data_IF_629768594059
#
_entry.id   IF_629768594059
#
_cell.length_a   1.000
_cell.length_b   1.000
_cell.length_c   1.000
_cell.angle_alpha   90.00
_cell.angle_beta   90.00
_cell.angle_gamma   90.00
#
_symmetry.space_group_name_H-M   'P 1'
#
loop_
_entity.id
_entity.type
_entity.pdbx_description
1 polymer ?
#
# COMPACT_ATOMS: atom_id res chain seq x y z
N UNK A 1 -8.12 32.38 -13.74
CA UNK A 1 -7.27 30.81 -13.31
C UNK A 1 -8.46 30.13 -13.95
N UNK A 2 -8.48 29.12 -14.30
CA UNK A 2 -9.69 27.46 -14.41
C UNK A 2 -9.85 27.13 -13.03
N UNK A 3 -10.68 27.06 -12.46
CA UNK A 3 -11.08 26.59 -11.11
C UNK A 3 -10.88 25.05 -11.05
N UNK A 4 -11.06 24.53 -12.10
CA UNK A 4 -10.49 23.04 -12.66
C UNK A 4 -9.57 23.06 -12.75
N UNK A 5 -8.20 23.64 -12.74
CA UNK A 5 -7.11 23.34 -13.17
C UNK A 5 -6.20 21.88 -12.11
N UNK A 6 -6.69 22.72 -10.90
CA UNK A 6 -5.71 21.87 -9.90
C UNK A 6 -6.84 20.27 -9.96
N UNK A 7 -7.76 20.29 -10.46
CA UNK A 7 -8.32 18.90 -10.18
C UNK A 7 -7.73 18.34 -11.42
N UNK A 8 -7.63 18.92 -12.71
CA UNK A 8 -7.61 18.41 -13.97
C UNK A 8 -6.33 18.08 -13.75
N UNK A 9 -5.16 18.68 -13.28
CA UNK A 9 -4.09 18.25 -12.86
C UNK A 9 -4.01 16.82 -12.29
N UNK A 10 -4.29 16.93 -10.93
CA UNK A 10 -4.76 15.96 -9.90
C UNK A 10 -4.72 14.45 -10.89
N UNK A 11 -5.97 14.67 -11.24
CA UNK A 11 -6.57 13.53 -11.91
C UNK A 11 -6.03 12.51 -13.14
N UNK A 12 -5.48 13.60 -14.55
CA UNK A 12 -5.06 13.84 -15.35
C UNK A 12 -6.76 13.27 -16.36
N UNK A 13 -6.70 13.71 -17.99
CA UNK A 13 -7.63 13.56 -18.45
C UNK A 13 -8.28 12.25 -18.36
N UNK A 14 -7.49 10.80 -18.44
CA UNK A 14 -8.17 9.59 -18.68
C UNK A 14 -8.65 8.69 -17.46
N UNK A 15 -8.27 9.44 -16.58
CA UNK A 15 -8.66 9.34 -15.10
C UNK A 15 -9.88 9.72 -14.91
N UNK A 16 -9.85 10.98 -14.92
CA UNK A 16 -11.46 11.71 -14.80
C UNK A 16 -12.62 11.11 -15.31
N UNK A 17 -12.26 10.90 -17.07
CA UNK A 17 -13.11 10.13 -17.62
C UNK A 17 -13.47 8.72 -16.72
N UNK A 18 -12.87 8.04 -16.31
CA UNK A 18 -13.29 6.56 -15.35
C UNK A 18 -14.00 7.36 -14.03
N UNK A 19 -13.52 8.25 -13.31
CA UNK A 19 -14.18 8.74 -12.19
C UNK A 19 -15.68 9.38 -12.63
N UNK A 20 -16.25 10.07 -13.80
CA UNK A 20 -16.60 10.66 -14.35
C UNK A 20 -17.79 9.80 -14.65
N UNK A 21 -17.40 8.26 -15.16
CA UNK A 21 -18.32 6.77 -15.59
C UNK A 21 -18.65 6.30 -14.60
N UNK A 22 -17.52 5.89 -13.29
CA UNK A 22 -18.37 5.37 -12.20
C UNK A 22 -19.10 6.47 -11.25
N UNK A 23 -19.03 7.69 -10.91
CA UNK A 23 -19.61 8.86 -10.50
C UNK A 23 -21.27 9.02 -10.73
N UNK A 24 -21.08 8.88 -12.22
CA UNK A 24 -22.49 8.83 -13.32
C UNK A 24 -23.12 7.27 -12.65
N UNK A 25 -22.61 6.31 -12.90
CA UNK A 25 -23.19 4.96 -12.85
C UNK A 25 -23.45 4.75 -11.09
N UNK A 26 -22.40 5.54 -9.85
CA UNK A 26 -23.67 5.59 -9.11
C UNK A 26 -24.43 6.05 -8.72
N UNK A 27 -24.56 7.36 -9.39
CA UNK A 27 -25.75 8.25 -8.85
C UNK A 27 -26.83 7.70 -9.25
N UNK A 28 -26.32 7.28 -10.95
CA UNK A 28 -28.23 6.56 -11.00
C UNK A 28 -28.07 4.79 -10.53
N UNK A 29 -27.52 4.04 -9.90
CA UNK A 29 -27.40 3.47 -8.89
C UNK A 29 -28.13 3.66 -7.48
N UNK A 30 -27.64 4.91 -7.29
CA UNK A 30 -28.44 5.37 -6.12
C UNK A 30 -29.76 5.42 -5.96
N UNK A 31 -30.03 6.17 -7.07
CA UNK A 31 -31.37 6.30 -7.71
C UNK A 31 -32.39 4.91 -7.58
N UNK A 32 -31.77 4.55 -8.44
CA UNK A 32 -32.13 3.03 -8.77
C UNK A 32 -32.35 2.15 -7.36
N UNK A 33 -31.87 2.25 -6.68
CA UNK A 33 -31.76 2.05 -4.76
C UNK A 33 -33.07 2.39 -4.22
N UNK A 34 -32.93 3.73 -4.15
CA UNK A 34 -34.23 4.54 -3.70
C UNK A 34 -35.72 4.39 -4.24
N UNK A 35 -35.67 3.59 -5.88
CA UNK A 35 -37.14 3.04 -6.38
C UNK A 35 -37.13 1.77 -5.96
N UNK A 36 -36.31 1.05 -5.00
CA UNK A 36 -36.92 -0.31 -4.37
C UNK A 36 -36.27 -1.00 -5.62
N UNK A 37 -34.96 -0.90 -6.42
CA UNK A 37 -34.75 -2.10 -7.92
C UNK A 37 -33.56 -2.57 -6.64
N UNK A 38 -33.89 -3.77 -6.25
CA UNK A 38 -32.12 -4.56 -5.93
C UNK A 38 -31.00 -4.19 -6.13
N UNK A 39 -30.74 -4.28 -8.15
CA UNK A 39 -30.05 -4.24 -8.35
C UNK A 39 -28.66 -3.04 -8.10
N UNK A 40 -29.63 -1.79 -7.91
CA UNK A 40 -29.05 -0.42 -7.27
C UNK A 40 -28.21 -0.73 -6.23
N UNK A 41 -28.40 -1.21 -5.15
CA UNK A 41 -27.63 -1.36 -4.02
C UNK A 41 -25.86 -1.78 -4.79
N UNK A 42 -26.32 -3.55 -5.51
CA UNK A 42 -24.61 -3.38 -5.99
C UNK A 42 -23.81 -3.00 -6.54
N UNK A 43 -24.83 -2.45 -7.65
CA UNK A 43 -23.96 -1.62 -8.82
C UNK A 43 -23.17 0.27 -7.84
N UNK A 44 -24.10 0.08 -7.05
CA UNK A 44 -23.68 1.63 -6.12
C UNK A 44 -22.43 1.42 -5.36
N UNK A 45 -22.13 0.30 -4.40
CA UNK A 45 -21.14 -0.55 -3.89
C UNK A 45 -20.30 -0.38 -4.50
N UNK A 46 -19.73 -1.57 -5.83
CA UNK A 46 -18.98 -1.69 -6.68
C UNK A 46 -18.67 0.24 -7.53
N UNK A 47 -19.35 0.74 -7.95
CA UNK A 47 -18.87 1.88 -8.20
C UNK A 47 -18.46 2.75 -7.33
N UNK A 48 -18.10 2.84 -5.26
CA UNK A 48 -17.72 3.35 -4.50
C UNK A 48 -16.37 2.52 -4.46
N UNK A 49 -16.44 1.72 -4.85
CA UNK A 49 -15.18 0.43 -4.46
C UNK A 49 -14.36 1.11 -5.80
N UNK A 50 -14.49 1.25 -7.00
CA UNK A 50 -13.40 1.47 -8.01
C UNK A 50 -13.51 3.22 -7.62
N UNK A 51 -14.55 3.64 -7.70
CA UNK A 51 -13.69 5.59 -7.34
C UNK A 51 -12.93 5.29 -5.94
N UNK A 52 -12.81 4.62 -5.11
CA UNK A 52 -11.56 4.75 -3.80
C UNK A 52 -10.33 3.71 -4.24
N UNK A 53 -10.72 3.18 -5.25
CA UNK A 53 -9.74 2.47 -5.84
C UNK A 53 -8.81 3.41 -6.18
N UNK A 54 -9.21 3.90 -7.69
CA UNK A 54 -8.61 5.10 -8.59
C UNK A 54 -8.21 5.87 -7.77
N UNK A 55 -8.90 6.82 -7.08
CA UNK A 55 -8.12 7.70 -5.88
C UNK A 55 -6.76 7.58 -4.78
N UNK A 56 -6.99 6.50 -4.52
CA UNK A 56 -6.08 5.60 -3.64
C UNK A 56 -4.62 5.63 -4.66
N UNK A 57 -5.03 4.84 -5.79
CA UNK A 57 -3.71 4.93 -6.96
C UNK A 57 -3.38 6.31 -7.03
N UNK A 58 -4.13 6.85 -7.69
CA UNK A 58 -4.04 8.49 -7.81
C UNK A 58 -3.29 9.56 -6.89
N UNK A 59 -3.79 9.08 -5.84
CA UNK A 59 -2.60 9.79 -4.80
C UNK A 59 -1.93 9.11 -4.54
N UNK A 60 -1.33 8.30 -4.70
CA UNK A 60 0.20 7.12 -4.71
C UNK A 60 0.88 7.79 -5.66
N UNK A 61 0.47 8.34 -6.65
CA UNK A 61 1.41 8.81 -8.18
C UNK A 61 1.72 10.12 -7.26
N UNK A 62 1.28 10.79 -7.05
CA UNK A 62 1.95 12.40 -6.24
C UNK A 62 2.48 12.05 -5.16
N UNK A 63 2.61 11.26 -4.22
CA UNK A 63 2.88 10.73 -2.90
C UNK A 63 4.56 10.47 -3.07
N UNK A 64 4.55 9.62 -3.86
CA UNK A 64 5.91 8.89 -4.11
C UNK A 64 6.78 9.96 -4.79
N UNK A 65 6.95 11.05 -5.23
CA UNK A 65 7.72 11.99 -5.80
C UNK A 65 7.90 13.00 -4.82
N UNK A 66 6.65 13.56 -4.17
CA UNK A 66 7.01 14.03 -2.80
C UNK A 66 7.78 13.65 -1.88
N UNK A 67 7.77 12.20 -1.72
CA UNK A 67 8.35 11.50 -0.72
C UNK A 67 10.01 11.69 -1.07
N UNK A 68 10.10 11.13 -2.67
CA UNK A 68 11.07 11.08 -2.61
C UNK A 68 12.39 12.52 -2.85
N UNK A 69 11.88 13.77 -2.95
CA UNK A 69 12.10 15.11 -2.69
C UNK A 69 12.86 15.66 -1.78
N UNK A 70 11.71 15.08 -0.55
CA UNK A 70 12.19 14.86 0.75
C UNK A 70 13.46 14.50 0.67
N UNK A 71 13.92 13.16 0.94
CA UNK A 71 14.54 12.31 0.65
C UNK A 71 16.39 12.31 -0.26
N UNK A 72 15.84 12.99 -1.14
CA UNK A 72 17.00 13.67 -1.82
C UNK A 72 17.87 14.76 -1.32
N UNK A 73 16.47 15.47 -0.59
CA UNK A 73 17.60 16.46 0.19
C UNK A 73 18.16 16.76 1.37
N UNK A 74 17.72 15.45 2.29
CA UNK A 74 18.72 14.88 3.24
C UNK A 74 19.49 13.59 3.10
N UNK A 75 19.87 13.41 2.39
CA UNK A 75 21.40 12.78 1.95
C UNK A 75 20.79 11.27 2.24
N UNK A 76 19.93 11.01 2.47
CA UNK A 76 18.89 9.55 2.75
C UNK A 76 19.33 8.69 2.18
N UNK A 77 20.31 7.43 2.91
CA UNK A 77 20.29 6.29 1.95
C UNK A 77 19.76 5.58 1.43
N UNK A 78 19.53 5.20 -0.41
CA UNK A 78 19.13 4.63 -1.38
C UNK A 78 18.42 3.08 -0.46
N UNK A 79 19.01 2.44 0.34
CA UNK A 79 18.73 1.37 0.76
C UNK A 79 17.41 1.26 2.08
N UNK A 80 17.36 2.49 2.65
CA UNK A 80 16.83 2.63 4.28
C UNK A 80 15.71 3.65 2.66
N UNK A 81 15.91 4.34 2.00
CA UNK A 81 14.89 5.05 0.55
C UNK A 81 13.76 3.33 0.46
N UNK A 82 14.00 3.10 -0.09
CA UNK A 82 13.56 1.33 -0.54
C UNK A 82 12.64 0.87 0.37
N UNK A 83 12.98 0.51 1.69
CA UNK A 83 12.81 -0.12 2.86
C UNK A 83 11.64 0.80 3.54
N UNK A 84 11.90 1.94 3.91
CA UNK A 84 10.97 2.47 4.89
C UNK A 84 10.14 3.81 3.61
N UNK A 85 10.75 4.26 2.95
CA UNK A 85 9.75 5.54 2.36
C UNK A 85 8.99 5.22 1.51
N UNK A 86 9.61 4.06 0.62
CA UNK A 86 8.72 3.73 -0.71
C UNK A 86 7.72 2.57 -0.14
N UNK A 87 8.23 1.71 0.68
CA UNK A 87 6.73 1.18 1.58
C UNK A 87 6.26 1.59 2.10
N UNK A 88 6.39 2.94 2.63
CA UNK A 88 5.29 4.05 3.34
C UNK A 88 4.36 4.51 2.38
N UNK A 89 5.24 4.96 1.57
CA UNK A 89 4.06 5.14 -0.24
C UNK A 89 3.37 4.64 -0.50
N UNK A 90 4.02 3.12 -0.92
CA UNK A 90 2.80 2.56 -1.02
C UNK A 90 1.71 1.63 -0.07
N UNK A 91 2.07 1.13 0.33
CA UNK A 91 1.41 0.56 2.04
C UNK A 91 0.80 1.38 2.56
N UNK A 92 0.55 2.98 2.23
CA UNK A 92 0.11 3.87 3.40
C UNK A 92 -1.31 3.18 2.92
N UNK A 93 -2.45 3.01 2.18
CA UNK A 93 -3.54 2.53 2.02
C UNK A 93 -3.80 1.50 2.88
N UNK A 94 -2.85 0.55 3.09
CA UNK A 94 -2.84 -0.66 4.04
C UNK A 94 -2.88 -0.45 5.57
N UNK A 95 -2.03 0.77 5.83
CA UNK A 95 -2.00 1.42 7.05
C UNK A 95 -3.60 2.00 7.12
N UNK A 96 -4.38 2.86 6.45
CA UNK A 96 -5.54 3.35 6.85
C UNK A 96 -6.25 2.17 7.32
N UNK A 97 -6.58 1.33 6.16
CA UNK A 97 -6.92 0.24 6.02
C UNK A 97 -7.50 -0.12 7.99
N UNK A 98 -5.97 -0.53 8.35
CA UNK A 98 -5.75 -1.20 9.55
C UNK A 98 -5.72 -0.64 10.63
N UNK A 99 -5.91 0.73 10.41
CA UNK A 99 -6.39 2.14 11.71
C UNK A 99 -7.88 1.82 11.81
N UNK A 100 -8.29 1.72 10.39
CA UNK A 100 -9.52 2.12 10.31
C UNK A 100 -10.69 1.02 10.99
N UNK A 101 -9.89 -0.62 10.54
CA UNK A 101 -10.61 -1.56 11.15
C UNK A 101 -10.32 -1.40 12.26
N UNK A 102 -9.31 -1.65 13.08
CA UNK A 102 -9.39 -1.68 14.08
C UNK A 102 -9.51 -0.83 15.48
N UNK A 103 -9.63 0.94 14.60
CA UNK A 103 -9.96 1.90 15.79
C UNK A 103 -11.35 2.40 15.78
N UNK A 104 -12.04 2.33 14.36
CA UNK A 104 -13.44 2.94 13.66
C UNK A 104 -14.25 1.89 13.80
N UNK A 105 -14.29 0.99 13.29
CA UNK A 105 -15.27 -0.21 13.26
C UNK A 105 -14.59 -1.05 13.97
N UNK A 106 -13.51 -0.79 14.67
CA UNK A 106 -13.61 -1.77 16.33
C UNK A 106 -13.37 -3.72 15.79
N UNK A 107 -12.97 -3.98 14.96
CA UNK A 107 -12.94 -4.98 13.57
C UNK A 107 -11.53 -5.60 13.31
N UNK A 108 -10.68 -5.67 14.22
CA UNK A 108 -9.25 -6.19 13.50
C UNK A 108 -9.18 -6.83 13.17
N UNK A 109 -9.83 -8.26 13.01
CA UNK A 109 -10.18 -9.46 12.10
C UNK A 109 -9.81 -8.48 10.06
N UNK A 110 -10.94 -7.59 10.24
CA UNK A 110 -10.85 -7.02 8.98
C UNK A 110 -9.47 -6.20 8.34
N UNK A 111 -8.48 -5.96 9.63
CA UNK A 111 -7.30 -5.66 8.97
C UNK A 111 -6.38 -6.36 8.53
N UNK A 112 -6.76 -7.28 9.68
CA UNK A 112 -5.67 -8.56 9.46
C UNK A 112 -5.63 -9.13 8.26
N UNK A 113 -6.62 -9.18 7.86
CA UNK A 113 -7.50 -10.16 6.70
C UNK A 113 -6.88 -9.48 5.44
N UNK A 114 -7.15 -7.81 5.56
CA UNK A 114 -7.01 -7.31 4.01
C UNK A 114 -4.83 -7.23 3.97
N UNK A 115 -3.82 -7.33 4.95
CA UNK A 115 -2.64 -7.61 4.96
C UNK A 115 -2.42 -8.69 4.87
N UNK A 116 -3.02 -9.66 5.08
CA UNK A 116 -2.74 -10.76 4.66
C UNK A 116 -2.53 -10.96 2.94
N UNK A 117 -4.33 -10.59 2.60
CA UNK A 117 -4.70 -10.54 1.06
C UNK A 117 -3.54 -9.32 0.10
N UNK A 118 -3.29 -8.15 0.66
CA UNK A 118 -2.25 -8.11 0.14
C UNK A 118 -1.34 -8.52 -0.06
N UNK A 119 -0.70 -9.25 0.91
CA UNK A 119 0.74 -10.00 1.08
C UNK A 119 0.80 -11.00 0.32
N UNK A 120 -0.40 -11.70 0.08
CA UNK A 120 -0.92 -12.83 -1.28
C UNK A 120 -0.66 -12.01 -2.34
N UNK A 121 -1.49 -10.99 -2.62
CA UNK A 121 -1.58 -10.14 -3.87
C UNK A 121 -0.27 -9.72 -4.38
N UNK A 122 0.18 -9.23 -3.34
CA UNK A 122 1.89 -8.64 -4.19
C UNK A 122 2.54 -10.31 -4.38
N UNK A 123 2.63 -11.15 -3.88
CA UNK A 123 3.40 -12.03 -3.73
C UNK A 123 3.10 -12.62 -5.48
N UNK A 124 1.87 -12.83 -6.08
CA UNK A 124 1.06 -13.51 -6.68
C UNK A 124 1.28 -12.86 -8.18
N UNK A 125 0.22 -11.38 -7.80
CA UNK A 125 -0.28 -10.91 -9.08
C UNK A 125 0.60 -9.66 -9.54
N UNK A 126 1.43 -9.17 -8.43
CA UNK A 126 2.78 -8.00 -9.12
C UNK A 126 3.75 -8.85 -9.85
N UNK A 127 4.62 -9.75 -9.43
CA UNK A 127 5.74 -10.20 -10.17
C UNK A 127 4.59 -10.67 -11.33
N UNK A 128 3.81 -11.37 -12.12
CA UNK A 128 3.08 -12.13 -12.62
C UNK A 128 2.70 -10.76 -13.77
N UNK A 129 2.41 -9.92 -13.05
CA UNK A 129 2.12 -8.27 -14.09
C UNK A 129 3.43 -7.65 -14.41
N UNK A 130 4.83 -7.13 -14.05
CA UNK A 130 5.62 -6.97 -13.62
C UNK A 130 6.29 -7.68 -15.15
N UNK A 131 6.09 -8.98 -14.93
CA UNK A 131 6.96 -10.20 -15.82
C UNK A 131 6.16 -10.18 -17.39
N UNK A 132 4.40 -9.79 -17.26
CA UNK A 132 4.37 -9.92 -18.92
C UNK A 132 4.50 -8.22 -19.56
N UNK A 133 4.99 -7.53 -18.89
CA UNK A 133 5.51 -6.23 -19.70
C UNK A 133 7.22 -5.58 -19.43
N UNK A 134 7.84 -7.57 -19.05
CA UNK A 134 9.29 -6.88 -19.03
C UNK A 134 9.55 -6.78 -20.49
N UNK A 135 10.55 -6.20 -21.00
CA UNK A 135 11.45 -6.61 -22.22
C UNK A 135 12.09 -7.52 -22.10
N UNK A 136 12.79 -8.15 -21.44
CA UNK A 136 13.41 -9.63 -21.37
C UNK A 136 13.31 -10.11 -20.17
N UNK A 137 13.39 -11.20 -19.99
CA UNK A 137 13.51 -12.31 -19.11
C UNK A 137 14.04 -11.52 -17.59
N UNK A 138 12.88 -11.39 -16.76
CA UNK A 138 13.63 -10.91 -15.67
C UNK A 138 14.69 -11.75 -14.85
N UNK A 139 15.99 -11.28 -14.45
CA UNK A 139 17.09 -11.92 -13.56
C UNK A 139 16.81 -10.92 -12.57
N UNK A 140 16.55 -11.58 -11.66
CA UNK A 140 16.71 -10.85 -10.02
C UNK A 140 18.00 -10.87 -9.28
N UNK A 141 18.35 -10.62 -8.45
CA UNK A 141 19.44 -10.32 -7.66
C UNK A 141 19.64 -11.45 -6.52
N UNK A 142 20.72 -12.46 -6.68
CA UNK A 142 20.55 -12.98 -5.21
C UNK A 142 20.57 -12.48 -3.86
N UNK A 143 20.82 -11.38 -3.72
CA UNK A 143 20.73 -10.40 -2.55
C UNK A 143 19.03 -10.29 -2.10
N UNK A 144 18.53 -9.98 -3.04
CA UNK A 144 16.99 -9.44 -3.19
C UNK A 144 16.58 -11.15 -2.95
N UNK A 145 16.39 -12.06 -3.44
CA UNK A 145 16.01 -13.57 -3.36
C UNK A 145 15.88 -13.61 -2.03
N UNK A 146 17.59 -13.97 -1.74
CA UNK A 146 17.72 -14.71 -0.58
C UNK A 146 17.46 -13.74 1.18
N UNK A 147 17.64 -12.28 0.72
CA UNK A 147 17.61 -11.65 1.89
C UNK A 147 15.84 -11.03 1.97
N UNK A 148 15.41 -10.18 1.31
CA UNK A 148 14.28 -9.34 1.21
C UNK A 148 13.20 -10.90 1.72
N UNK A 149 13.12 -12.44 0.61
CA UNK A 149 12.74 -13.27 0.65
C UNK A 149 12.51 -13.82 1.85
N UNK A 150 13.99 -14.38 2.70
CA UNK A 150 13.67 -15.00 3.72
C UNK A 150 13.64 -14.57 4.84
N UNK A 151 13.48 -12.96 4.86
CA UNK A 151 12.94 -11.83 6.15
C UNK A 151 11.37 -12.12 5.78
N UNK A 152 11.12 -11.81 4.65
CA UNK A 152 9.67 -11.90 4.60
C UNK A 152 9.10 -13.73 4.91
N UNK A 153 9.35 -14.33 4.58
CA UNK A 153 9.37 -15.85 5.09
C UNK A 153 8.89 -15.85 6.84
N UNK A 154 10.10 -15.42 6.92
CA UNK A 154 10.67 -15.49 8.60
C UNK A 154 8.96 -14.47 9.27
N UNK A 155 8.91 -13.26 9.02
CA UNK A 155 7.90 -12.12 8.78
C UNK A 155 6.53 -12.89 8.90
N UNK A 156 6.28 -13.68 8.26
CA UNK A 156 4.96 -14.53 7.73
C UNK A 156 4.84 -15.87 8.80
N UNK A 157 5.85 -16.38 8.96
CA UNK A 157 5.89 -17.48 10.17
C UNK A 157 5.68 -16.97 11.36
N UNK A 158 6.17 -15.52 11.79
CA UNK A 158 5.73 -14.99 12.76
C UNK A 158 4.37 -14.48 13.13
N UNK A 159 4.23 -14.07 12.06
CA UNK A 159 2.38 -13.47 12.03
C UNK A 159 1.17 -15.28 12.33
N UNK A 160 1.62 -16.15 11.68
CA UNK A 160 1.15 -17.57 11.65
C UNK A 160 1.60 -17.37 13.65
N UNK A 161 3.02 -17.53 14.15
CA UNK A 161 2.84 -17.45 15.56
C UNK A 161 2.04 -16.76 16.35
N UNK A 162 1.90 -15.85 16.04
CA UNK A 162 1.12 -14.73 16.55
C UNK A 162 -0.29 -15.50 16.97
N UNK A 163 -0.77 -15.46 16.00
CA UNK A 163 -2.08 -15.78 15.42
C UNK A 163 -2.48 -17.13 16.26
N UNK A 164 -1.75 -18.29 16.27
CA UNK A 164 -1.89 -19.43 16.86
C UNK A 164 -2.09 -19.30 18.39
N UNK A 165 -0.45 -18.39 18.65
CA UNK A 165 -0.09 -18.58 20.30
C UNK A 165 -1.26 -17.81 20.86
N UNK A 166 -1.99 -16.26 20.34
CA UNK A 166 -2.88 -15.06 21.08
C UNK A 166 -3.97 -14.76 20.07
N UNK A 167 -4.68 -16.17 20.01
CA UNK A 167 -6.05 -16.17 18.82
C UNK A 167 -7.09 -14.93 19.25
N UNK A 168 -7.04 -15.03 20.49
CA UNK A 168 -8.60 -14.03 20.46
C UNK A 168 -8.18 -12.76 21.04
N UNK A 169 -6.54 -12.02 21.26
CA UNK A 169 -6.49 -10.67 21.26
C UNK A 169 -5.29 -10.65 21.74
N UNK A 170 -4.61 -9.11 20.58
CA UNK A 170 -3.52 -8.61 20.69
C UNK A 170 -3.35 -7.64 21.56
N UNK A 171 -1.91 -7.43 22.59
CA UNK A 171 -1.65 -6.53 22.92
C UNK A 171 -0.12 -6.05 22.47
N UNK A 172 -0.13 -5.28 23.64
CA UNK A 172 1.42 -4.15 23.26
C UNK A 172 2.54 -5.47 23.14
N UNK A 173 2.88 -6.21 23.59
CA UNK A 173 3.91 -7.80 23.77
C UNK A 173 3.72 -7.72 22.18
N UNK A 174 2.70 -8.55 21.42
CA UNK A 174 2.36 -8.68 19.96
C UNK A 174 2.90 -7.51 19.18
N UNK A 175 2.14 -6.31 19.08
CA UNK A 175 3.17 -4.90 18.29
C UNK A 175 4.31 -4.79 19.00
N UNK A 176 4.74 -4.72 19.97
CA UNK A 176 6.20 -4.50 20.08
C UNK A 176 6.86 -5.76 19.09
N UNK A 177 6.75 -7.04 19.11
CA UNK A 177 7.75 -7.95 18.75
C UNK A 177 7.76 -7.82 16.99
N UNK A 178 6.79 -6.91 16.72
CA UNK A 178 6.51 -7.28 14.94
C UNK A 178 7.14 -5.79 14.64
N UNK A 179 7.73 -4.64 16.27
CA UNK A 179 8.16 -3.64 15.54
C UNK A 179 9.32 -3.84 15.80
N UNK A 180 10.43 -4.75 16.57
CA UNK A 180 11.06 -5.22 16.78
C UNK A 180 11.79 -6.32 15.81
N UNK A 181 10.78 -6.73 14.84
CA UNK A 181 11.17 -7.46 13.62
C UNK A 181 11.42 -6.54 12.24
N UNK A 182 10.31 -5.14 12.49
CA UNK A 182 10.88 -4.29 11.31
C UNK A 182 12.25 -3.88 11.64
N UNK A 183 12.41 -3.20 12.77
CA UNK A 183 13.77 -2.65 13.10
C UNK A 183 15.26 -3.55 12.64
N UNK A 184 14.89 -4.97 13.13
CA UNK A 184 15.60 -5.84 12.66
C UNK A 184 15.85 -6.08 10.75
N UNK A 185 14.84 -5.93 9.96
CA UNK A 185 14.99 -5.62 8.39
C UNK A 185 15.53 -4.24 8.29
N UNK A 186 15.12 -3.11 8.82
CA UNK A 186 16.02 -1.69 8.46
C UNK A 186 17.63 -2.05 8.80
N UNK A 187 17.26 -2.75 9.86
CA UNK A 187 19.33 -2.44 10.55
C UNK A 187 19.79 -3.57 9.39
N UNK A 188 19.51 -4.49 9.12
CA UNK A 188 20.13 -5.71 7.99
C UNK A 188 20.15 -4.91 6.40
N UNK A 189 19.39 -4.25 5.99
CA UNK A 189 19.09 -3.13 5.35
C UNK A 189 20.28 -2.66 5.08
N UNK A 190 20.20 -1.86 6.19
CA UNK A 190 21.49 -0.40 6.34
C UNK A 190 23.00 -1.25 6.44
N UNK A 191 23.14 -2.58 7.06
CA UNK A 191 24.41 -3.03 7.01
C UNK A 191 24.99 -3.37 5.79
N UNK A 192 23.93 -4.29 4.85
CA UNK A 192 24.42 -4.46 3.68
C UNK A 192 24.71 -3.48 2.76
N UNK A 193 24.13 -2.17 2.91
CA UNK A 193 24.54 -1.00 1.94
C UNK A 193 26.00 -0.80 2.45
N UNK A 194 26.33 -0.76 3.88
CA UNK A 194 27.49 -0.69 4.23
C UNK A 194 28.48 -1.18 3.72
N UNK A 195 28.17 -2.80 3.36
CA UNK A 195 29.21 -3.59 2.83
C UNK A 195 28.84 -3.70 1.47
N UNK A 196 27.94 -3.03 0.31
CA UNK A 196 28.30 -2.93 -0.56
C UNK A 196 28.92 -1.78 -1.15
N UNK A 197 28.90 -0.37 -0.20
CA UNK A 197 29.59 0.78 -0.64
C UNK A 197 31.15 0.63 -0.55
N UNK A 198 31.36 0.07 0.62
CA UNK A 198 32.56 -0.84 1.11
C UNK A 198 34.03 -1.94 -0.51
N UNK A 199 32.79 -1.97 -1.15
CA UNK A 199 33.50 -2.86 -2.58
C UNK A 199 33.24 -2.01 -3.57
N UNK A 200 32.10 -0.88 -3.50
CA UNK A 200 32.02 -0.21 -4.38
C UNK A 200 32.62 0.88 -4.58
N UNK A 201 33.59 1.12 -3.68
CA UNK A 201 34.53 1.94 -3.87
C UNK A 201 35.84 1.95 -4.91
N UNK A 202 35.97 0.43 -5.42
CA UNK A 202 36.57 0.21 -6.34
C UNK A 202 36.14 -0.39 -8.01
N UNK A 203 35.04 0.32 -8.25
CA UNK A 203 34.02 0.28 -9.03
C UNK A 203 33.24 1.57 -9.26
N UNK A 204 33.78 2.82 -10.27
CA UNK A 204 33.08 3.79 -10.50
C UNK A 204 31.61 3.66 -10.75
N UNK A 205 30.73 4.27 -10.21
CA UNK A 205 29.59 4.62 -10.36
C UNK A 205 29.40 4.69 -11.95
N UNK A 206 28.39 3.61 -12.21
CA UNK A 206 28.13 3.80 -13.83
C UNK A 206 26.77 4.15 -13.50
N UNK A 207 26.45 5.83 -13.87
CA UNK A 207 25.67 6.30 -14.28
C UNK A 207 24.14 5.33 -14.42
N UNK A 208 23.56 5.05 -13.37
CA UNK A 208 21.68 4.59 -13.16
C UNK A 208 21.53 5.96 -14.09
N UNK A 209 21.05 6.16 -15.51
CA UNK A 209 20.59 6.54 -16.04
C UNK A 209 19.09 6.93 -15.46
N UNK A 210 18.90 8.25 -15.16
CA UNK A 210 17.17 8.75 -15.26
C UNK A 210 17.14 8.57 -16.23
N UNK A 211 16.58 7.57 -16.81
CA UNK A 211 15.34 7.61 -18.15
C UNK A 211 14.16 8.63 -17.82
N UNK A 212 14.47 10.05 -18.10
CA UNK A 212 13.10 10.77 -17.94
C UNK A 212 12.13 9.95 -19.57
N UNK A 213 11.08 9.23 -18.59
CA UNK A 213 10.02 9.02 -19.65
C UNK A 213 9.43 10.04 -19.84
N UNK A 214 9.24 10.66 -21.64
CA UNK A 214 8.67 12.08 -21.82
C UNK A 214 7.11 12.56 -21.20
N UNK A 215 6.37 11.14 -20.67
CA UNK A 215 4.75 11.37 -20.34
C UNK A 215 4.66 10.95 -19.16
N UNK A 216 5.72 11.65 -18.01
CA UNK A 216 5.32 12.36 -16.60
C UNK A 216 4.72 13.51 -16.64
N UNK A 217 3.79 13.64 -16.31
CA UNK A 217 3.19 15.07 -15.52
C UNK A 217 4.36 14.91 -14.61
N UNK A 218 5.61 15.20 -14.12
CA UNK A 218 6.42 15.38 -13.39
C UNK A 218 6.03 16.58 -12.42
N UNK A 219 5.90 16.29 -10.65
CA UNK A 219 5.35 17.30 -10.11
C UNK A 219 6.83 17.88 -9.98
N UNK A 220 6.74 19.26 -10.33
CA UNK A 220 7.98 20.13 -10.22
C UNK A 220 8.07 20.76 -8.68
N UNK A 221 8.81 20.16 -7.84
CA UNK A 221 8.86 20.22 -6.59
C UNK A 221 9.88 21.43 -6.28
N UNK A 222 9.86 22.41 -6.32
CA UNK A 222 10.51 23.58 -6.01
C UNK A 222 10.93 23.96 -4.75
N UNK A 223 10.44 23.12 -3.35
CA UNK A 223 10.30 23.54 -2.05
C UNK A 223 9.92 22.50 -1.30
N UNK A 224 10.70 22.32 -0.10
CA UNK A 224 11.02 21.27 0.75
C UNK A 224 9.17 21.45 1.44
N UNK A 225 8.98 22.36 1.87
CA UNK A 225 7.82 22.73 2.28
C UNK A 225 6.37 22.58 1.30
N UNK A 226 6.90 22.75 -0.30
CA UNK A 226 5.68 22.50 -0.91
C UNK A 226 5.71 20.55 -1.24
N UNK A 227 6.92 20.09 -0.77
CA UNK A 227 6.83 18.61 -1.14
C UNK A 227 6.17 17.54 0.64
N UNK A 228 6.44 18.49 1.78
CA UNK A 228 5.40 17.95 2.90
C UNK A 228 4.51 18.34 3.02
N UNK A 229 3.97 19.40 2.45
CA UNK A 229 2.45 20.00 1.60
C UNK A 229 1.36 18.76 0.94
N UNK A 230 2.20 18.15 -0.20
CA UNK A 230 1.69 17.25 -1.17
C UNK A 230 1.52 15.64 -0.19
N UNK A 231 2.70 16.14 0.29
CA UNK A 231 2.81 14.32 1.19
C UNK A 231 1.64 14.16 2.21
N UNK A 232 1.54 15.22 2.99
CA UNK A 232 0.21 15.22 4.36
C UNK A 232 -1.23 15.16 3.29
N UNK A 233 -0.97 16.64 2.63
CA UNK A 233 -2.45 16.35 1.38
C UNK A 233 -2.50 15.02 0.84
N UNK A 234 -1.37 14.23 0.57
CA UNK A 234 -2.15 13.09 -0.50
C UNK A 234 -2.54 12.03 0.61
N UNK A 235 -1.55 11.95 2.56
CA UNK A 235 -2.23 10.40 2.90
C UNK A 235 -3.70 10.83 3.74
N UNK A 236 -4.25 12.14 3.69
CA UNK A 236 -5.80 12.69 3.99
C UNK A 236 -6.10 12.51 2.69
N UNK A 237 -5.98 12.44 1.85
CA UNK A 237 -6.83 11.33 0.48
C UNK A 237 -7.18 10.10 0.68
N UNK A 238 -5.82 9.64 0.75
CA UNK A 238 -5.42 8.12 0.81
C UNK A 238 -6.39 7.67 1.87
N UNK A 239 -6.39 8.34 3.12
CA UNK A 239 -6.75 7.93 4.25
C UNK A 239 -8.55 8.05 4.22
N UNK A 240 -8.98 9.06 3.23
CA UNK A 240 -10.68 9.29 2.82
C UNK A 240 -11.00 8.01 2.26
N UNK A 241 -10.43 7.79 0.66
CA UNK A 241 -10.46 6.92 -0.18
C UNK A 241 -10.56 5.45 0.61
N UNK A 242 -9.23 5.06 1.49
CA UNK A 242 -9.24 3.70 2.49
C UNK A 242 -10.89 3.58 3.60
N UNK A 243 -11.30 4.92 3.93
CA UNK A 243 -12.31 4.60 4.69
C UNK A 243 -13.35 4.35 3.55
N UNK A 244 -13.83 5.35 2.73
CA UNK A 244 -15.02 4.68 1.54
C UNK A 244 -14.66 3.20 0.87
N UNK A 245 -13.21 2.46 0.59
CA UNK A 245 -13.36 1.60 0.43
C UNK A 245 -13.86 0.79 1.29
N UNK A 246 -13.42 0.80 2.52
CA UNK A 246 -13.53 -0.16 3.58
C UNK A 246 -15.02 -0.37 3.89
N UNK A 247 -15.66 0.81 4.00
CA UNK A 247 -17.01 1.05 3.92
C UNK A 247 -17.67 0.20 2.76
N UNK A 248 -17.47 0.47 1.50
CA UNK A 248 -18.33 0.19 0.27
C UNK A 248 -17.70 -1.71 0.54
N UNK A 249 -17.11 -2.00 0.96
CA UNK A 249 -16.73 -3.49 0.45
C UNK A 249 -17.39 -4.62 1.97
N UNK A 250 -17.47 -3.77 2.79
CA UNK A 250 -18.21 -4.34 3.88
C UNK A 250 -19.67 -4.01 3.61
N UNK A 251 -20.42 -2.98 3.03
CA UNK A 251 -21.74 -2.53 2.77
C UNK A 251 -22.19 -4.08 1.55
N UNK A 252 -21.11 -3.94 0.64
CA UNK A 252 -21.25 -4.88 -0.87
C UNK A 252 -20.97 -6.33 -0.08
N UNK A 253 -20.30 -6.78 0.76
CA UNK A 253 -20.34 -8.34 1.45
C UNK A 253 -21.80 -8.65 2.34
N UNK A 254 -22.25 -7.58 3.15
CA UNK A 254 -23.48 -7.77 3.98
C UNK A 254 -24.64 -7.95 2.74
N UNK A 255 -24.52 -7.62 1.38
CA UNK A 255 -25.87 -7.66 0.59
C UNK A 255 -25.57 -8.98 0.10
N UNK A 256 -24.41 -9.64 -0.28
CA UNK A 256 -23.91 -10.78 -1.02
C UNK A 256 -23.75 -12.16 0.30
N UNK A 257 -24.08 -11.50 1.58
CA UNK A 257 -23.68 -12.55 2.38
C UNK A 257 -22.40 -13.04 2.91
N UNK A 258 -21.32 -12.26 2.05
CA UNK A 258 -19.80 -12.59 2.38
C UNK A 258 -19.40 -12.20 3.50
N UNK A 259 -18.85 -13.05 4.28
CA UNK A 259 -17.88 -12.72 5.78
C UNK A 259 -16.93 -11.27 5.52
N UNK A 260 -16.77 -10.63 6.20
CA UNK A 260 -16.33 -9.11 6.23
C UNK A 260 -14.79 -9.52 6.38
N UNK A 261 -14.04 -10.78 6.44
CA UNK A 261 -12.59 -11.16 6.66
C UNK A 261 -12.73 -11.71 5.40
N UNK A 262 -13.31 -12.45 4.63
CA UNK A 262 -13.22 -12.61 3.21
C UNK A 262 -13.02 -11.48 2.32
N UNK A 263 -14.33 -10.61 2.61
CA UNK A 263 -14.37 -9.16 1.75
C UNK A 263 -13.00 -8.14 1.90
N UNK A 264 -12.73 -8.39 3.48
CA UNK A 264 -10.75 -7.84 3.59
C UNK A 264 -9.78 -8.29 2.79
N UNK A 265 -9.97 -9.79 2.90
CA UNK A 265 -9.03 -10.73 2.26
C UNK A 265 -8.72 -10.27 0.78
N UNK A 266 -9.75 -10.41 -0.17
CA UNK A 266 -9.70 -10.33 -1.34
C UNK A 266 -10.25 -8.80 -2.09
N UNK A 267 -11.44 -8.20 -1.83
CA UNK A 267 -11.78 -6.98 -2.13
C UNK A 267 -10.82 -5.86 -1.64
N UNK A 268 -11.23 -5.47 -0.39
CA UNK A 268 -9.97 -4.36 -0.18
C UNK A 268 -8.82 -4.64 -0.21
N UNK A 269 -7.67 -5.64 -0.21
CA UNK A 269 -6.69 -6.27 -0.36
C UNK A 269 -6.11 -5.71 -1.65
N UNK A 270 -6.95 -6.19 -2.61
CA UNK A 270 -6.76 -6.00 -3.90
C UNK A 270 -6.88 -4.03 -4.29
N UNK A 271 -7.72 -3.62 -4.06
CA UNK A 271 -8.13 -2.26 -3.82
C UNK A 271 -6.80 -1.22 -3.38
N UNK A 272 -6.35 -1.24 -2.03
CA UNK A 272 -5.25 -1.03 -1.20
C UNK A 272 -3.59 -1.34 -1.97
N UNK A 273 -3.87 -2.81 -2.88
CA UNK A 273 -2.27 -3.07 -3.36
C UNK A 273 -2.39 -2.60 -4.82
N UNK A 274 -2.97 -1.57 -5.49
CA UNK A 274 -2.71 -0.98 -6.73
C UNK A 274 -1.62 0.01 -7.08
N UNK A 275 -1.38 0.84 -5.80
CA UNK A 275 0.07 1.78 -5.67
C UNK A 275 1.05 0.79 -5.75
N UNK A 276 1.36 -0.54 -5.31
CA UNK A 276 2.41 -1.60 -4.90
C UNK A 276 2.43 -1.96 -6.33
N UNK A 277 1.36 -2.59 -7.38
CA UNK A 277 1.34 -2.58 -8.78
C UNK A 277 2.07 -1.68 -9.45
N UNK A 278 1.51 -0.73 -9.28
CA UNK A 278 1.73 0.39 -10.00
C UNK A 278 3.43 0.62 -10.42
N UNK A 279 3.93 0.74 -8.95
CA UNK A 279 5.45 1.01 -8.64
C UNK A 279 6.62 -0.16 -9.37
N UNK A 280 5.82 -1.40 -9.52
CA UNK A 280 6.89 -2.73 -9.56
C UNK A 280 6.67 -2.76 -10.58
N UNK A 281 5.53 -2.29 -11.75
CA UNK A 281 5.00 -2.64 -13.10
C UNK A 281 5.86 -1.43 -13.52
N UNK A 282 6.17 -0.47 -13.32
CA UNK A 282 6.70 1.20 -13.90
C UNK A 282 8.47 0.53 -13.49
N UNK A 283 9.00 -0.31 -12.51
CA UNK A 283 10.36 -0.46 -12.19
C UNK A 283 10.71 -1.82 -13.18
N UNK A 284 9.55 -2.28 -13.25
CA UNK A 284 10.06 -3.69 -14.41
C UNK A 284 10.31 -3.02 -15.93
N UNK A 285 9.14 -2.39 -16.44
CA UNK A 285 9.31 -1.52 -17.80
C UNK A 285 10.23 -1.02 -17.93
N UNK A 286 11.26 0.08 -16.64
CA UNK A 286 12.35 0.85 -17.23
C UNK A 286 13.86 -0.75 -16.77
N UNK A 287 13.56 -2.10 -16.85
CA UNK A 287 14.28 -2.93 -16.77
C UNK A 287 15.01 -3.27 -14.99
N UNK A 288 14.17 -2.44 -14.35
CA UNK A 288 14.94 -2.13 -13.02
C UNK A 288 14.20 -3.66 -11.76
N UNK A 289 14.59 -5.01 -12.31
CA UNK A 289 14.16 -5.97 -11.98
C UNK A 289 14.13 -6.17 -10.39
N UNK A 290 15.33 -6.12 -9.66
CA UNK A 290 15.98 -5.84 -8.23
C UNK A 290 14.45 -4.90 -7.56
N UNK A 291 14.38 -3.55 -8.22
CA UNK A 291 13.40 -2.77 -7.32
C UNK A 291 11.92 -3.58 -7.97
N UNK A 292 11.85 -3.97 -8.81
CA UNK A 292 10.24 -4.59 -8.86
C UNK A 292 9.95 -5.85 -7.78
N UNK A 293 10.88 -6.36 -7.70
CA UNK A 293 10.66 -7.31 -6.74
C UNK A 293 10.91 -7.18 -5.25
N UNK A 294 11.68 -6.31 -5.17
CA UNK A 294 12.54 -6.01 -3.33
C UNK A 294 11.04 -4.80 -3.10
N UNK A 295 10.50 -4.57 -3.86
CA UNK A 295 9.43 -3.60 -3.22
C UNK A 295 7.89 -4.64 -3.20
N UNK A 296 8.06 -5.72 -3.42
CA UNK A 296 6.81 -6.26 -3.11
C UNK A 296 7.09 -7.26 -1.64
N UNK A 297 8.30 -7.78 -1.69
CA UNK A 297 8.57 -8.31 -0.13
C UNK A 297 8.95 -6.98 0.96
N UNK A 298 9.37 -5.76 0.39
CA UNK A 298 9.37 -4.47 1.22
C UNK A 298 8.58 -4.51 2.28
N UNK A 299 7.45 -3.68 0.97
CA UNK A 299 5.81 -3.61 0.99
C UNK A 299 5.24 -4.61 2.18
N UNK A 300 5.73 -6.02 2.16
CA UNK A 300 4.78 -6.87 2.91
C UNK A 300 5.83 -6.84 4.20
N UNK A 301 6.42 -6.81 4.61
CA UNK A 301 7.81 -6.88 5.83
C UNK A 301 6.41 -5.83 6.56
N UNK A 302 6.35 -4.44 5.61
CA UNK A 302 6.35 -3.31 6.26
C UNK A 302 4.75 -3.09 6.42
N UNK A 303 3.68 -3.79 5.69
CA UNK A 303 2.58 -3.98 6.32
C UNK A 303 2.14 -5.03 7.65
N UNK A 304 3.03 -5.89 7.48
CA UNK A 304 2.77 -7.49 8.93
C UNK A 304 3.38 -6.41 9.57
N UNK A 305 4.40 -5.88 10.10
CA UNK A 305 4.91 -5.02 11.05
C UNK A 305 4.88 -4.45 11.51
N UNK A 306 4.58 -3.18 10.40
CA UNK A 306 3.92 -1.50 10.96
C UNK A 306 2.44 -1.46 11.05
N UNK A 307 1.60 -2.10 9.91
CA UNK A 307 0.38 -1.84 9.40
C UNK A 307 -0.68 -2.58 10.57
N UNK A 308 0.11 -3.48 11.36
CA UNK A 308 -0.61 -4.50 12.46
C UNK A 308 -0.38 -3.85 14.08
N UNK A 309 1.22 -3.50 13.90
CA UNK A 309 1.53 -2.84 15.06
C UNK A 309 1.11 -1.71 16.03
N UNK A 310 1.06 -0.27 14.70
CA UNK A 310 0.96 0.80 14.86
C UNK A 310 -0.72 0.63 15.27
N UNK A 311 -1.68 0.06 14.78
CA UNK A 311 -3.15 0.35 14.68
C UNK A 311 -3.55 -0.03 16.68
N UNK A 312 -2.85 -1.52 16.96
CA UNK A 312 -2.88 -1.65 18.04
C UNK A 312 -2.36 -1.20 19.07
N UNK A 313 -1.33 -0.57 19.03
CA UNK A 313 -0.85 0.31 20.05
C UNK A 313 -1.75 1.57 19.96
N UNK A 314 -2.18 2.37 19.49
CA UNK A 314 -3.35 2.79 19.23
C UNK A 314 -4.42 3.05 19.88
N UNK A 315 -5.05 1.68 19.49
CA UNK A 315 -6.01 0.82 20.11
C UNK A 315 -6.02 0.28 21.74
N UNK A 316 -5.18 -0.01 22.36
CA UNK A 316 -4.33 0.00 23.31
C UNK A 316 -4.33 1.55 24.36
N UNK A 317 -3.71 2.21 23.44
CA UNK A 317 -3.35 3.88 24.33
C UNK A 317 -4.80 4.55 24.49
N UNK A 318 -5.90 4.42 23.37
CA UNK A 318 -6.93 5.09 23.56
C UNK A 318 -8.05 4.61 24.32
N UNK A 319 -8.20 2.88 24.15
CA UNK A 319 -9.48 1.93 25.04
C UNK A 319 -8.44 1.79 26.30
N UNK A 320 -7.52 1.49 26.22
CA UNK A 320 -6.76 0.90 27.85
C UNK A 320 -6.79 -1.20 27.67
N UNK A 321 -7.64 -1.36 26.51
CA UNK A 321 -7.54 -2.51 26.93
C UNK A 321 -6.65 -3.32 25.49
N UNK A 322 -6.50 -4.76 25.18
CA UNK A 322 -6.13 -5.60 24.23
C UNK A 322 -7.53 -5.46 23.23
N UNK A 323 -6.86 -5.69 21.76
CA UNK A 323 -7.42 -5.78 20.59
C UNK A 323 -8.03 -7.05 20.47
N UNK A 324 -9.50 -7.24 20.67
CA UNK A 324 -9.78 -8.30 20.34
C UNK A 324 -9.89 -9.06 18.68
N UNK A 325 -9.63 -9.85 18.35
CA UNK A 325 -9.80 -10.80 16.97
C UNK A 325 -10.52 -12.06 17.14
N UNK A 326 -11.15 -12.22 15.75
CA UNK A 326 -12.41 -12.38 15.86
C UNK A 326 -12.08 -13.31 14.35
N UNK A 327 -11.35 -14.23 14.44
CA UNK A 327 -11.39 -15.31 13.56
C UNK A 327 -12.22 -16.19 13.07
N UNK A 328 -12.88 -16.37 11.74
CA UNK A 328 -13.43 -17.03 11.26
C UNK A 328 -13.36 -18.80 11.60
N UNK A 329 -14.41 -19.30 12.15
CA UNK A 329 -14.52 -20.76 12.82
C UNK A 329 -14.79 -21.76 10.85
#
# INVERSE_FOLDING_TARGET
MNPLAPFLFFFGKDMIRHIILFSGIAIIAWFMTLSGVVWGGYLLWISLIMIATLIIWRAGDFFSPAATYIQNKHDIPQSIKAAVIDAIASSFPEFCVAIIAVILIGRAEVGISTIVGSALYNVLVIPAAAGLVAASPMVISREVVWRDNIYYLGVTLLLGAMLWMFPNEWGASVAVIFLLAYLGYVFLLHRDFKKSKKQSADFKETDILETKTEDDDELELTSEKKAWMWVAGMMIVMGGASHLLVEASLALGDMLGIDAVIMGFVVIAAGTSVPDTALSVISAKKGNYDAAVSNVFGSNIFDICICLSIPILLALAISGEATAIELPQ
#
